data_IF_966694762912
#
_entry.id   IF_966694762912
#
_cell.length_a   1.000
_cell.length_b   1.000
_cell.length_c   1.000
_cell.angle_alpha   90.00
_cell.angle_beta   90.00
_cell.angle_gamma   90.00
#
_symmetry.space_group_name_H-M   'P 1'
#
loop_
_entity.id
_entity.type
_entity.pdbx_description
1 polymer ?
#
# COMPACT_ATOMS: atom_id res chain seq x y z
N UNK A 1 6.06 14.55 -9.80
CA UNK A 1 6.78 13.77 -8.32
C UNK A 1 5.68 12.21 -8.56
N UNK A 2 5.83 10.86 -8.59
CA UNK A 2 5.14 9.98 -8.96
C UNK A 2 4.74 9.71 -7.76
N UNK A 3 3.10 9.76 -7.12
CA UNK A 3 3.12 9.80 -5.72
C UNK A 3 3.06 8.39 -5.61
N UNK A 4 3.47 7.90 -4.42
CA UNK A 4 4.44 6.50 -3.94
C UNK A 4 3.31 6.11 -2.63
N UNK A 5 2.89 5.03 -2.80
CA UNK A 5 1.67 4.24 -1.58
C UNK A 5 2.33 3.49 -0.49
N UNK A 6 2.40 3.92 0.31
CA UNK A 6 2.73 2.98 1.73
C UNK A 6 1.67 2.75 2.65
N UNK A 7 1.52 1.21 2.55
CA UNK A 7 1.00 0.34 3.83
C UNK A 7 1.48 0.59 5.40
N UNK A 8 1.31 1.17 6.25
CA UNK A 8 1.86 1.47 7.82
C UNK A 8 0.96 0.53 8.57
N UNK A 9 1.60 0.16 9.58
CA UNK A 9 0.98 -0.49 10.96
C UNK A 9 0.96 0.82 11.60
N UNK A 10 -0.77 0.52 12.53
CA UNK A 10 -0.76 1.48 12.97
C UNK A 10 -0.73 1.45 13.97
N UNK A 11 -0.04 2.27 15.05
CA UNK A 11 0.56 1.60 16.45
C UNK A 11 -0.53 1.88 17.18
N UNK A 12 -1.22 3.08 17.67
CA UNK A 12 -2.27 3.36 18.80
C UNK A 12 -3.57 2.54 18.44
N UNK A 13 -4.11 1.99 17.07
CA UNK A 13 -5.19 1.44 16.99
C UNK A 13 -5.06 -0.34 16.61
N UNK A 14 -3.97 -0.93 16.39
CA UNK A 14 -3.49 -2.01 16.39
C UNK A 14 -4.00 -2.14 14.29
N UNK A 15 -4.67 -1.76 13.56
CA UNK A 15 -5.42 -1.29 12.42
C UNK A 15 -3.82 -0.83 11.97
N UNK A 16 -4.03 -0.65 9.92
CA UNK A 16 -3.23 -0.46 9.67
C UNK A 16 -3.41 0.72 8.69
N UNK A 17 -2.39 1.52 7.79
CA UNK A 17 -2.79 2.40 7.05
C UNK A 17 -2.11 2.66 5.92
N UNK A 18 -3.14 3.15 5.07
CA UNK A 18 -2.23 3.02 3.80
C UNK A 18 -2.23 5.27 3.36
N UNK A 19 -0.90 5.41 3.54
CA UNK A 19 -0.35 6.67 3.24
C UNK A 19 -0.70 6.97 1.67
N UNK A 20 -0.59 8.17 0.87
CA UNK A 20 -0.39 8.73 -0.56
C UNK A 20 0.30 10.02 -0.03
N UNK A 21 1.49 10.46 -0.41
CA UNK A 21 1.93 11.96 -0.71
C UNK A 21 0.93 12.77 -0.58
N UNK A 22 0.70 13.59 0.19
CA UNK A 22 -0.48 14.62 0.18
C UNK A 22 -1.91 14.30 -0.05
N UNK A 23 -2.52 13.06 0.67
CA UNK A 23 -3.61 12.90 0.96
C UNK A 23 -3.76 12.56 2.48
N UNK A 24 -4.88 12.32 3.00
CA UNK A 24 -5.46 12.10 4.34
C UNK A 24 -5.02 10.48 4.05
N UNK A 25 -4.85 9.72 5.45
CA UNK A 25 -4.16 8.30 5.35
C UNK A 25 -5.55 7.51 5.69
N UNK A 26 -6.18 6.46 5.02
CA UNK A 26 -7.18 5.85 5.02
C UNK A 26 -6.57 4.56 6.01
N UNK A 27 -7.86 4.52 7.12
CA UNK A 27 -7.11 3.16 8.40
C UNK A 27 -8.14 2.23 7.96
N UNK A 28 -7.44 0.70 8.27
CA UNK A 28 -8.00 -0.59 7.91
C UNK A 28 -7.98 -1.26 9.31
N UNK A 29 -9.02 -2.21 9.52
CA UNK A 29 -8.61 -3.14 10.42
C UNK A 29 -7.70 -4.21 9.98
N UNK A 30 -7.50 -4.45 8.97
CA UNK A 30 -6.48 -6.03 8.33
C UNK A 30 -5.49 -5.17 7.57
N UNK A 31 -4.50 -6.26 7.19
CA UNK A 31 -3.73 -6.03 6.32
C UNK A 31 -3.83 -5.88 5.08
N UNK A 32 -4.96 -7.89 5.03
CA UNK A 32 -5.36 -7.32 3.84
C UNK A 32 -6.11 -7.00 3.14
N UNK A 33 -6.93 -6.06 4.01
CA UNK A 33 -7.47 -4.77 3.50
C UNK A 33 -6.97 -3.53 3.23
N UNK A 34 -5.67 -3.23 3.55
CA UNK A 34 -4.93 -2.28 3.46
C UNK A 34 -4.18 -2.57 2.06
N UNK A 35 -3.82 -3.68 2.08
CA UNK A 35 -2.74 -4.00 0.88
C UNK A 35 -3.75 -3.75 -0.60
N UNK A 36 -4.98 -4.50 -0.47
CA UNK A 36 -5.89 -4.42 -1.39
C UNK A 36 -6.50 -2.86 -1.70
N UNK A 37 -6.67 -2.31 -1.41
CA UNK A 37 -7.09 -0.72 -0.96
C UNK A 37 -5.66 -0.18 -2.01
N UNK A 38 -4.47 -0.40 -0.95
CA UNK A 38 -3.13 0.11 -1.65
C UNK A 38 -3.16 -0.65 -3.67
N UNK A 39 -3.17 -1.61 -3.72
CA UNK A 39 -3.08 -2.43 -5.05
C UNK A 39 -4.05 -1.79 -6.40
N UNK A 40 -5.51 -1.67 -5.22
CA UNK A 40 -6.38 -1.01 -6.71
C UNK A 40 -6.01 0.45 -6.68
N UNK A 41 -6.26 1.31 -5.81
CA UNK A 41 -5.37 2.93 -5.97
C UNK A 41 -4.57 2.97 -6.84
N UNK A 42 -3.00 1.99 -6.55
CA UNK A 42 -1.92 1.90 -7.54
C UNK A 42 -2.76 1.80 -9.03
N UNK A 43 -2.94 0.27 -9.33
CA UNK A 43 -3.33 -0.33 -10.74
C UNK A 43 -3.90 1.35 -11.40
N UNK A 44 -4.92 2.17 -10.68
CA UNK A 44 -5.11 3.36 -11.40
C UNK A 44 -4.18 4.21 -12.15
N UNK A 45 -3.00 4.45 -10.92
CA UNK A 45 -2.26 5.69 -11.61
C UNK A 45 -0.14 5.36 -11.56
N UNK A 46 -0.51 3.50 -11.91
CA UNK A 46 0.57 3.12 -11.73
C UNK A 46 1.83 3.40 -11.08
N UNK A 47 1.17 3.49 -9.73
CA UNK A 47 2.12 4.04 -8.81
C UNK A 47 2.57 2.56 -7.67
N UNK A 48 4.10 2.74 -7.27
CA UNK A 48 4.53 1.91 -6.40
C UNK A 48 3.77 2.08 -5.30
N UNK A 49 3.39 0.41 -4.52
CA UNK A 49 3.48 0.12 -2.90
C UNK A 49 4.48 -0.58 -2.38
N UNK A 50 4.11 0.27 -1.49
CA UNK A 50 5.63 -0.28 0.07
C UNK A 50 4.50 -0.53 0.96
N UNK A 51 4.75 -2.23 1.39
CA UNK A 51 4.41 -2.63 2.72
C UNK A 51 5.73 -2.27 3.78
N UNK A 52 5.51 -1.53 4.78
CA UNK A 52 6.03 -1.49 5.74
C UNK A 52 5.36 -2.35 7.45
N UNK A 53 6.45 -3.01 7.66
CA UNK A 53 6.10 -4.19 8.74
C UNK A 53 5.93 -3.18 10.00
N UNK A 54 5.51 -4.59 11.26
CA UNK A 54 6.32 -3.63 12.62
C UNK A 54 7.45 -3.89 13.42
N UNK A 55 8.27 -4.56 12.68
CA UNK A 55 9.94 -4.69 12.45
C UNK A 55 10.80 -3.59 11.32
N UNK A 56 10.03 -2.50 10.71
CA UNK A 56 10.60 -2.01 10.25
C UNK A 56 11.30 -2.36 8.69
N UNK A 57 11.01 -3.73 8.56
CA UNK A 57 11.41 -4.15 7.36
C UNK A 57 9.93 -3.59 6.26
N UNK A 58 10.77 -3.22 4.92
CA UNK A 58 10.01 -2.33 3.64
C UNK A 58 10.07 -3.40 2.91
N UNK A 59 8.78 -3.77 2.21
CA UNK A 59 8.84 -4.88 0.66
C UNK A 59 7.99 -4.18 0.03
N UNK A 60 8.29 -4.25 -1.34
CA UNK A 60 7.95 -3.54 -2.76
C UNK A 60 6.44 -4.54 -2.74
N UNK A 61 5.17 -3.99 -2.74
CA UNK A 61 3.91 -5.26 -3.43
C UNK A 61 3.39 -4.71 -4.84
N UNK A 62 4.08 -5.79 -5.88
CA UNK A 62 4.15 -5.66 -7.28
C UNK A 62 2.72 -5.96 -7.51
N UNK A 63 1.95 -5.04 -8.07
CA UNK A 63 1.29 -4.99 -9.03
C UNK A 63 1.47 -5.90 -10.08
N UNK A 64 1.20 -7.32 -10.23
CA UNK A 64 1.94 -7.95 -11.38
C UNK A 64 1.35 -7.31 -12.55
N UNK A 65 0.93 -6.35 -12.99
CA UNK A 65 0.62 -6.11 -14.41
C UNK A 65 1.52 -6.52 -15.48
N UNK A 66 1.04 -7.80 -16.13
CA UNK A 66 1.50 -8.18 -17.46
C UNK A 66 2.16 -9.45 -16.87
N UNK A 67 2.32 -10.40 -17.13
CA UNK A 67 2.80 -12.31 -17.38
C UNK A 67 1.46 -12.64 -18.10
N UNK A 68 1.33 -11.99 -18.87
CA UNK A 68 0.67 -12.28 -20.38
C UNK A 68 0.69 -12.15 -21.59
N UNK A 69 2.05 -11.90 -21.86
CA UNK A 69 2.68 -12.29 -22.91
C UNK A 69 2.88 -13.24 -23.92
N UNK A 70 2.85 -13.32 -24.64
CA UNK A 70 2.65 -14.67 -26.03
C UNK A 70 1.36 -16.12 -25.43
#
# INVERSE_FOLDING_TARGET
MAAELHVLPHASTGGWTVDTAGSVPAWFATLGEAQQAALRQAGARDTPVFLHDRYHRVRPLFTRRGSGQA
#
